data_IF_395040114894
#
_entry.id   IF_395040114894
#
_cell.length_a   1.000
_cell.length_b   1.000
_cell.length_c   1.000
_cell.angle_alpha   90.00
_cell.angle_beta   90.00
_cell.angle_gamma   90.00
#
_symmetry.space_group_name_H-M   'P 1'
#
loop_
_entity.id
_entity.type
_entity.pdbx_description
1 polymer ?
#
# COMPACT_ATOMS: atom_id res chain seq x y z
N UNK A 1 0.53 21.21 -2.42
CA UNK A 1 0.39 20.43 -3.46
C UNK A 1 -0.24 19.02 -2.78
N UNK A 2 -1.13 18.23 -3.47
CA UNK A 2 -1.80 17.32 -2.71
C UNK A 2 -1.28 15.83 -2.85
N UNK A 3 -0.90 15.13 -2.52
CA UNK A 3 -0.33 13.79 -2.72
C UNK A 3 -1.39 12.62 -2.00
N UNK A 4 -1.92 11.89 -2.38
CA UNK A 4 -2.52 10.49 -2.07
C UNK A 4 -0.79 9.39 -2.22
N UNK A 5 -1.21 8.59 -1.01
CA UNK A 5 -0.16 7.47 -0.79
C UNK A 5 -0.69 6.38 -0.62
N UNK A 6 -1.26 5.91 -1.07
CA UNK A 6 -1.52 4.01 -0.70
C UNK A 6 -0.40 3.22 -0.58
N UNK A 7 -0.76 2.69 0.27
CA UNK A 7 0.60 1.51 0.90
C UNK A 7 0.09 -0.13 0.94
N UNK A 8 0.62 -0.79 0.37
CA UNK A 8 0.60 -2.25 0.73
C UNK A 8 1.96 -2.75 1.16
N UNK A 9 1.58 -4.14 1.74
CA UNK A 9 2.65 -4.71 2.57
C UNK A 9 3.74 -5.70 1.95
N UNK A 10 3.34 -5.91 0.58
CA UNK A 10 4.15 -7.26 0.47
C UNK A 10 5.19 -6.83 -0.60
N UNK A 11 5.40 -5.54 -0.96
CA UNK A 11 6.50 -4.67 -1.53
C UNK A 11 7.32 -3.53 -0.78
N UNK A 12 7.00 -3.85 0.63
CA UNK A 12 7.87 -3.41 1.16
C UNK A 12 9.09 -3.29 1.53
N UNK A 13 9.89 -2.91 1.82
CA UNK A 13 11.58 -2.77 1.81
C UNK A 13 11.56 -4.08 3.20
N UNK A 14 12.08 -5.16 2.54
CA UNK A 14 12.41 -5.89 3.87
C UNK A 14 11.70 -7.13 4.16
N UNK A 15 10.23 -7.07 3.30
CA UNK A 15 9.48 -7.84 3.36
C UNK A 15 9.78 -9.26 2.14
N UNK A 16 9.88 -10.34 2.31
CA UNK A 16 9.93 -11.51 1.71
C UNK A 16 9.29 -12.61 1.52
N UNK A 17 8.44 -12.41 2.74
CA UNK A 17 7.51 -13.73 2.73
C UNK A 17 6.08 -13.67 3.41
N UNK A 18 4.97 -14.14 3.20
CA UNK A 18 3.81 -14.12 3.78
C UNK A 18 3.94 -13.86 5.04
N UNK A 19 4.86 -14.58 5.66
CA UNK A 19 4.89 -14.44 7.83
C UNK A 19 4.67 -13.15 7.99
N UNK A 20 5.36 -12.37 6.97
CA UNK A 20 5.16 -10.89 7.32
C UNK A 20 4.10 -9.90 7.29
N UNK A 21 3.00 -9.97 6.36
CA UNK A 21 2.00 -9.89 5.75
C UNK A 21 0.93 -10.24 6.38
N UNK A 22 0.81 -11.26 6.76
CA UNK A 22 -0.59 -12.17 7.00
C UNK A 22 -1.00 -11.90 8.67
N UNK A 23 -2.00 -11.30 9.16
CA UNK A 23 -2.15 -11.24 10.67
C UNK A 23 -1.84 -12.09 11.36
N UNK A 24 -1.76 -13.35 11.05
CA UNK A 24 -1.73 -14.23 11.85
C UNK A 24 -0.32 -14.90 11.71
N UNK A 25 0.48 -13.86 10.86
CA UNK A 25 1.89 -14.68 10.34
C UNK A 25 2.89 -14.15 11.67
N UNK A 26 3.69 -14.98 11.70
CA UNK A 26 4.62 -14.87 13.06
C UNK A 26 5.51 -13.81 12.97
N UNK A 27 5.75 -13.46 11.59
CA UNK A 27 6.25 -11.85 11.68
C UNK A 27 5.64 -10.68 11.24
N UNK A 28 4.60 -11.20 11.00
CA UNK A 28 3.77 -9.73 11.09
C UNK A 28 3.88 -8.31 11.77
N UNK A 29 4.08 -8.40 13.27
CA UNK A 29 4.63 -7.30 13.89
C UNK A 29 5.68 -6.68 13.39
N UNK A 30 6.98 -7.37 12.99
CA UNK A 30 8.15 -6.38 11.87
C UNK A 30 8.00 -5.95 11.25
N UNK A 31 6.45 -6.88 10.24
CA UNK A 31 6.42 -6.56 9.07
C UNK A 31 5.67 -4.94 9.09
N UNK A 32 4.72 -4.96 10.00
CA UNK A 32 4.16 -3.62 10.38
C UNK A 32 5.17 -2.50 11.21
N UNK A 33 5.96 -3.17 11.55
CA UNK A 33 7.13 -2.13 11.76
C UNK A 33 8.06 -1.55 10.74
N UNK A 34 8.43 -2.20 9.75
CA UNK A 34 8.98 -2.12 8.26
C UNK A 34 8.18 -1.04 7.35
N UNK A 35 6.95 -1.41 7.53
CA UNK A 35 5.80 -0.69 6.46
C UNK A 35 5.94 0.59 7.06
N UNK A 36 5.75 0.81 8.52
CA UNK A 36 5.98 2.46 9.02
C UNK A 36 7.20 3.02 8.96
N UNK A 37 8.15 2.64 8.79
CA UNK A 37 9.34 2.93 8.33
C UNK A 37 9.36 3.54 6.64
N UNK A 38 9.12 2.61 6.24
CA UNK A 38 8.99 2.79 4.81
C UNK A 38 8.24 4.11 4.44
N UNK A 39 7.06 4.49 4.97
CA UNK A 39 5.62 5.22 5.17
C UNK A 39 6.13 6.42 5.48
N UNK A 40 7.36 6.61 6.78
CA UNK A 40 7.58 7.52 7.20
C UNK A 40 8.83 8.38 6.73
N UNK A 41 9.64 7.40 6.03
CA UNK A 41 10.61 7.69 5.28
C UNK A 41 9.95 8.49 3.34
N UNK A 42 8.74 8.28 3.20
CA UNK A 42 8.16 8.66 2.22
C UNK A 42 7.70 10.11 2.23
N UNK A 43 6.69 9.92 3.68
CA UNK A 43 6.36 11.05 4.29
C UNK A 43 7.68 11.96 4.40
N UNK A 44 8.30 12.02 5.13
CA UNK A 44 9.38 12.88 4.78
C UNK A 44 10.08 13.18 3.77
N UNK A 45 10.66 12.63 3.05
CA UNK A 45 10.69 13.21 1.37
C UNK A 45 9.83 13.64 0.78
N UNK A 46 8.39 13.72 1.02
CA UNK A 46 7.53 14.64 0.71
C UNK A 46 7.59 16.16 1.04
N UNK A 47 7.60 16.07 2.61
CA UNK A 47 7.65 16.98 3.57
C UNK A 47 8.97 17.63 2.89
N UNK A 48 9.83 17.30 2.61
CA UNK A 48 11.24 17.91 2.33
C UNK A 48 11.05 19.10 0.74
N UNK A 49 10.14 18.38 0.00
CA UNK A 49 9.97 18.47 -0.94
C UNK A 49 8.56 19.61 -1.26
N UNK A 50 8.34 19.89 0.00
CA UNK A 50 7.37 21.37 -0.13
C UNK A 50 5.80 20.52 0.08
N UNK A 51 5.70 19.82 0.08
CA UNK A 51 4.19 19.16 0.12
C UNK A 51 3.49 19.69 1.53
N UNK A 52 2.54 19.88 1.17
CA UNK A 52 1.64 20.30 2.42
C UNK A 52 0.41 19.49 2.73
N UNK A 53 -0.08 19.08 2.27
CA UNK A 53 -1.67 18.27 2.52
C UNK A 53 -1.27 16.88 1.68
N UNK A 54 -0.61 15.71 2.29
CA UNK A 54 0.00 14.16 2.36
C UNK A 54 -1.26 13.41 3.24
N UNK A 55 -1.64 12.92 2.25
CA UNK A 55 -3.23 11.61 2.76
C UNK A 55 -2.19 10.18 2.57
N UNK A 56 -2.13 9.46 3.60
CA UNK A 56 -1.43 8.00 3.18
C UNK A 56 -3.13 7.11 3.86
N UNK A 57 -3.23 6.12 2.62
CA UNK A 57 -4.23 5.11 2.71
C UNK A 57 -3.58 3.59 3.01
N UNK A 58 -3.89 3.33 4.33
CA UNK A 58 -3.52 1.43 3.94
C UNK A 58 -4.28 0.64 3.22
N UNK A 59 -3.67 0.58 1.89
CA UNK A 59 -4.51 -0.50 1.11
C UNK A 59 -4.04 -2.13 1.30
N UNK A 60 -3.66 -2.82 2.35
CA UNK A 60 -2.95 -3.73 2.34
C UNK A 60 -4.33 -4.72 3.53
N UNK A 61 -4.78 -5.58 2.72
CA UNK A 61 -5.90 -6.44 3.43
C UNK A 61 -6.83 -5.60 4.14
N UNK A 62 -7.03 -5.76 5.49
CA UNK A 62 -8.00 -4.77 6.37
C UNK A 62 -7.46 -3.69 6.42
N UNK A 63 -6.76 -3.04 5.85
CA UNK A 63 -6.43 -1.15 6.40
C UNK A 63 -6.36 -1.18 7.55
N UNK A 64 -5.76 -2.07 7.80
CA UNK A 64 -5.49 -1.97 9.92
C UNK A 64 -4.54 -2.13 10.18
N UNK A 65 -3.49 -2.07 9.29
CA UNK A 65 -1.94 -2.58 9.74
C UNK A 65 -1.07 -1.78 10.48
N UNK A 66 -0.98 -0.12 9.93
CA UNK A 66 -0.25 0.58 10.07
C UNK A 66 -0.06 0.83 11.32
N UNK A 67 0.69 1.26 12.42
CA UNK A 67 0.35 1.59 13.99
C UNK A 67 0.66 3.30 13.82
N UNK A 68 -0.43 3.97 14.07
CA UNK A 68 -1.23 4.83 14.35
C UNK A 68 -0.32 5.87 14.88
N UNK A 69 0.63 5.61 15.87
CA UNK A 69 1.44 6.22 17.22
C UNK A 69 3.14 5.99 16.83
N UNK A 70 3.20 4.94 15.79
CA UNK A 70 4.31 5.68 15.27
C UNK A 70 4.65 6.09 13.80
N UNK A 71 3.73 6.50 13.51
CA UNK A 71 3.65 7.24 11.98
C UNK A 71 4.31 8.26 11.92
N UNK A 72 4.67 9.61 10.80
CA UNK A 72 4.88 10.92 10.61
C UNK A 72 3.58 11.67 10.75
N UNK A 73 3.52 13.06 11.66
CA UNK A 73 2.35 13.62 12.32
C UNK A 73 2.70 14.36 10.43
N UNK A 74 2.74 14.77 9.69
CA UNK A 74 2.92 15.33 8.76
C UNK A 74 1.81 14.96 7.59
N UNK A 75 1.32 13.60 7.58
CA UNK A 75 0.42 13.43 7.08
C UNK A 75 -0.95 12.64 7.65
N UNK A 76 -2.30 12.69 7.00
CA UNK A 76 -3.22 12.55 7.44
C UNK A 76 -3.36 10.89 7.46
N UNK A 77 -3.57 10.08 7.93
CA UNK A 77 -3.87 8.62 7.87
C UNK A 77 -5.22 8.32 7.85
N UNK A 78 -5.33 7.27 6.97
CA UNK A 78 -6.78 6.63 6.55
C UNK A 78 -6.83 5.35 6.61
N UNK A 79 -7.43 4.82 7.48
CA UNK A 79 -7.52 3.28 8.38
C UNK A 79 -8.42 2.89 8.50
N UNK A 80 -8.99 1.92 8.54
CA UNK A 80 -10.37 0.54 8.39
C UNK A 80 -11.17 0.14 7.14
N UNK A 81 -11.74 -0.96 6.94
CA UNK A 81 -12.16 -1.40 5.59
C UNK A 81 -12.47 -0.59 4.50
N UNK A 82 -12.39 -0.76 3.78
CA UNK A 82 -13.17 -0.33 2.07
C UNK A 82 -14.70 -0.41 2.79
N UNK A 83 -14.78 1.03 2.63
CA UNK A 83 -16.31 0.93 3.07
C UNK A 83 -16.54 1.67 1.12
N UNK A 84 -17.75 0.47 0.83
CA UNK A 84 -18.27 0.27 -0.31
C UNK A 84 -17.46 0.19 -1.50
N UNK A 85 -16.57 -0.95 -0.81
CA UNK A 85 -15.21 -1.81 -1.94
C UNK A 85 -14.46 -0.57 -2.90
N UNK A 86 -14.34 0.33 -2.88
CA UNK A 86 -13.38 1.04 -3.53
C UNK A 86 -12.41 1.76 -3.11
N UNK A 87 -10.77 0.92 -3.56
CA UNK A 87 -9.83 0.56 -3.27
C UNK A 87 -9.30 2.20 -3.19
N UNK A 88 -9.54 3.12 -3.47
CA UNK A 88 -9.29 4.39 -3.51
C UNK A 88 -10.52 5.36 -3.12
N UNK A 89 -10.12 4.90 -2.19
CA UNK A 89 -11.56 6.06 -1.65
C UNK A 89 -11.73 7.42 -1.48
N UNK A 90 -11.82 8.16 -1.81
CA UNK A 90 -11.49 9.66 -1.74
C UNK A 90 -10.25 10.14 -2.47
N UNK A 91 -9.60 9.74 -3.56
CA UNK A 91 -9.08 9.95 -4.63
C UNK A 91 -10.46 10.67 -5.50
N UNK A 92 -9.78 11.94 -5.92
CA UNK A 92 -10.37 12.24 -7.25
C UNK A 92 -9.52 13.39 -8.20
N UNK A 93 -10.05 14.42 -8.58
CA UNK A 93 -8.99 15.39 -9.67
C UNK A 93 -8.29 16.71 -8.74
N UNK A 94 -8.62 16.36 -7.34
CA UNK A 94 -8.14 17.16 -6.75
C UNK A 94 -6.65 17.39 -6.14
N UNK A 95 -5.90 15.62 -6.13
CA UNK A 95 -5.08 15.00 -5.76
C UNK A 95 -3.90 15.40 -7.10
N UNK A 96 -2.94 15.99 -6.63
CA UNK A 96 -1.55 16.26 -7.75
C UNK A 96 -1.06 15.51 -8.53
N UNK A 97 -1.17 13.95 -7.22
CA UNK A 97 -0.12 13.24 -7.94
C UNK A 97 -0.74 11.74 -6.79
N UNK A 98 -0.35 10.95 -7.09
CA UNK A 98 -0.86 8.97 -6.56
C UNK A 98 1.03 8.74 -6.30
N UNK A 99 1.01 7.92 -4.82
CA UNK A 99 1.89 6.88 -4.92
C UNK A 99 1.99 5.97 -4.85
N UNK A 100 2.48 4.43 -4.84
CA UNK A 100 1.90 3.34 -4.73
C UNK A 100 2.81 2.32 -4.14
N UNK A 101 3.40 2.86 -2.83
CA UNK A 101 3.97 2.30 -2.06
C UNK A 101 4.27 0.81 -1.48
N UNK A 102 4.99 0.37 -1.44
CA UNK A 102 5.29 -1.32 -1.36
C UNK A 102 4.42 -2.02 -2.31
N UNK A 103 3.81 -1.80 -2.99
CA UNK A 103 3.22 -2.64 -4.21
C UNK A 103 3.90 -3.60 -4.57
N UNK A 104 3.38 -4.46 -5.21
CA UNK A 104 4.01 -5.39 -5.85
C UNK A 104 3.71 -6.45 -7.14
N UNK A 105 4.29 -7.15 -8.20
CA UNK A 105 4.17 -7.37 -9.08
C UNK A 105 2.31 -8.40 -9.01
N UNK A 106 1.80 -8.26 -10.18
CA UNK A 106 0.97 -8.81 -10.43
C UNK A 106 0.72 -10.40 -10.72
N UNK A 107 -0.14 -11.38 -10.81
CA UNK A 107 -0.15 -12.58 -10.60
C UNK A 107 0.61 -13.26 -11.67
N UNK A 108 1.50 -14.55 -11.69
CA UNK A 108 2.41 -14.82 -12.82
C UNK A 108 3.48 -14.54 -12.90
N UNK A 109 3.72 -13.44 -12.49
CA UNK A 109 5.22 -12.68 -13.06
C UNK A 109 6.44 -13.26 -11.84
N UNK A 110 7.18 -14.15 -13.02
CA UNK A 110 8.18 -14.70 -12.65
C UNK A 110 9.19 -14.12 -11.95
N UNK A 111 9.57 -14.97 -11.07
CA UNK A 111 10.47 -14.20 -10.08
C UNK A 111 10.14 -13.32 -8.91
N UNK A 112 9.10 -12.96 -9.25
CA UNK A 112 8.35 -11.58 -7.86
C UNK A 112 7.64 -11.96 -6.83
N UNK A 113 8.70 -11.84 -5.81
CA UNK A 113 8.38 -11.37 -4.23
C UNK A 113 7.17 -11.76 -4.06
N UNK A 114 6.07 -12.59 -3.54
CA UNK A 114 4.51 -12.69 -3.01
C UNK A 114 3.76 -12.14 -4.47
N UNK A 115 3.56 -11.91 -5.74
CA UNK A 115 3.09 -12.00 -6.63
C UNK A 115 2.04 -12.14 -6.69
N UNK A 116 1.08 -11.64 -6.35
CA UNK A 116 -0.71 -11.88 -6.86
C UNK A 116 -1.53 -11.01 -7.33
N UNK A 117 -2.45 -10.93 -7.65
CA UNK A 117 -4.11 -10.23 -8.23
C UNK A 117 -4.83 -10.11 -7.46
N UNK A 118 -5.50 -8.96 -6.46
CA UNK A 118 -6.35 -9.09 -5.52
C UNK A 118 -5.88 -10.08 -4.54
N UNK A 119 -7.02 -10.90 -5.04
CA UNK A 119 -6.85 -12.25 -3.98
C UNK A 119 -6.56 -13.37 -4.68
N UNK A 120 -5.33 -14.27 -4.25
CA UNK A 120 -4.66 -15.15 -4.95
C UNK A 120 -5.96 -16.54 -4.97
N UNK A 121 -7.02 -16.23 -4.06
CA UNK A 121 -8.00 -17.23 -3.41
C UNK A 121 -8.69 -17.04 -4.48
N UNK A 122 -9.52 -15.75 -5.52
CA UNK A 122 -10.38 -15.60 -6.51
C UNK A 122 -9.83 -15.20 -7.76
N UNK A 123 -8.61 -14.79 -7.56
CA UNK A 123 -8.09 -14.00 -9.04
C UNK A 123 -6.81 -14.09 -9.30
N UNK A 124 -6.36 -14.61 -10.46
CA UNK A 124 -5.49 -14.87 -11.49
C UNK A 124 -5.07 -13.99 -12.42
N UNK A 125 -6.24 -13.85 -13.14
CA UNK A 125 -5.51 -12.30 -14.25
C UNK A 125 -6.54 -11.68 -14.10
N UNK A 126 -6.51 -10.15 -13.94
CA UNK A 126 -7.22 -8.83 -14.24
C UNK A 126 -7.19 -8.15 -16.15
N UNK A 127 -8.07 -8.01 -16.44
CA UNK A 127 -7.50 -7.72 -17.75
C UNK A 127 -8.90 -6.27 -18.09
N UNK A 128 -8.09 -5.31 -18.62
CA UNK A 128 -8.93 -3.69 -18.88
C UNK A 128 -8.60 -3.67 -20.50
N UNK A 129 -9.47 -3.46 -21.16
CA UNK A 129 -9.35 -3.16 -22.83
C UNK A 129 -8.74 -4.38 -22.97
N UNK A 130 -8.73 -5.82 -22.88
CA UNK A 130 -7.55 -6.67 -23.28
C UNK A 130 -6.37 -6.81 -22.45
N UNK A 131 -5.76 -6.21 -21.82
CA UNK A 131 -4.60 -5.03 -21.46
C UNK A 131 -4.24 -6.41 -20.00
N UNK A 132 -3.39 -6.97 -19.54
CA UNK A 132 -3.42 -7.58 -18.08
C UNK A 132 -3.02 -6.59 -17.54
N UNK A 133 -3.67 -6.32 -16.32
CA UNK A 133 -3.46 -5.46 -15.00
C UNK A 133 -3.03 -5.80 -13.76
N UNK A 134 -2.21 -5.91 -13.15
CA UNK A 134 -2.21 -6.26 -11.51
C UNK A 134 -2.81 -4.82 -10.53
N UNK A 135 -2.60 -4.71 -9.44
CA UNK A 135 -2.78 -3.77 -8.01
C UNK A 135 -2.12 -2.33 -8.63
N UNK A 136 -0.41 -2.77 -8.50
CA UNK A 136 0.36 -1.62 -8.74
C UNK A 136 0.50 -1.79 -10.50
N UNK A 137 1.53 -0.49 -11.16
CA UNK A 137 1.84 -0.90 -12.24
C UNK A 137 2.31 -1.69 -13.20
#
# INVERSE_FOLDING_TARGET
>A
MKIMMGVDMEGITGIVSRDFTSRDGRLYGLGTELMAGDINAAVQGLVDAGVDDIVVWDNHSSSLNAHITKLHPAATYRCGGIANGLRWQGLDGSFDGLILLGYHAKAGTLHAVLEHTMSSASWFRLKVNGREIGEGP
#
